data_IF_333236276035
#
_entry.id   IF_333236276035
#
_cell.length_a   1.000
_cell.length_b   1.000
_cell.length_c   1.000
_cell.angle_alpha   90.00
_cell.angle_beta   90.00
_cell.angle_gamma   90.00
#
_symmetry.space_group_name_H-M   'P 1'
#
loop_
_entity.id
_entity.type
_entity.pdbx_description
1 polymer ?
#
# COMPACT_ATOMS: atom_id res chain seq x y z
N UNK A 1 -10.53 15.28 7.31
CA UNK A 1 -9.70 15.46 5.98
C UNK A 1 -10.27 14.46 5.16
N UNK A 2 -9.71 14.33 3.65
CA UNK A 2 -10.96 13.59 2.72
C UNK A 2 -9.47 12.51 2.34
N UNK A 3 -9.64 11.41 2.43
CA UNK A 3 -9.43 10.40 2.11
C UNK A 3 -8.98 10.23 0.77
N UNK A 4 -7.25 9.62 0.56
CA UNK A 4 -6.92 9.52 -1.23
C UNK A 4 -7.98 8.67 -1.90
N UNK A 5 -8.76 7.74 -1.45
CA UNK A 5 -9.74 6.67 -1.85
C UNK A 5 -10.65 6.74 -1.04
N UNK A 6 -11.81 6.07 -1.81
CA UNK A 6 -12.91 5.38 -1.36
C UNK A 6 -13.08 3.89 -1.07
N UNK A 7 -12.37 3.24 -1.80
CA UNK A 7 -12.00 1.92 -2.00
C UNK A 7 -11.07 1.94 -1.87
N UNK A 8 -10.24 0.62 -1.48
CA UNK A 8 -9.07 0.02 -2.15
C UNK A 8 -8.86 -0.84 -2.64
N UNK A 9 -8.39 -1.25 -3.87
CA UNK A 9 -8.25 -2.38 -4.44
C UNK A 9 -7.29 -2.82 -4.33
N UNK A 10 -7.13 -4.01 -4.89
CA UNK A 10 -5.95 -5.26 -4.95
C UNK A 10 -5.95 -5.76 -6.44
N UNK A 11 -5.25 -5.55 -6.96
CA UNK A 11 -4.62 -6.17 -8.18
C UNK A 11 -4.74 -7.82 -8.13
N UNK A 12 -5.22 -8.77 -9.04
CA UNK A 12 -4.75 -10.27 -8.71
C UNK A 12 -3.82 -10.59 -8.24
N UNK A 13 -2.48 -10.41 -8.97
CA UNK A 13 -1.37 -10.56 -8.50
C UNK A 13 -0.85 -10.19 -7.24
N UNK A 14 -1.67 -9.15 -6.79
CA UNK A 14 -1.21 -8.24 -5.64
C UNK A 14 -2.09 -9.47 -4.38
N UNK A 15 -2.79 -9.67 -4.94
CA UNK A 15 -4.01 -10.78 -3.98
C UNK A 15 -3.16 -12.10 -3.97
N UNK A 16 -2.78 -12.55 -4.60
CA UNK A 16 -1.80 -14.06 -5.17
C UNK A 16 -0.31 -13.78 -3.73
N UNK A 17 -0.21 -12.52 -3.74
CA UNK A 17 1.24 -12.44 -2.88
C UNK A 17 0.56 -12.05 -1.94
N UNK A 18 -0.48 -11.42 -1.63
CA UNK A 18 -0.90 -11.84 -0.07
C UNK A 18 -1.62 -12.77 0.28
N UNK A 19 -1.65 -13.69 -0.49
CA UNK A 19 -2.05 -15.14 0.39
C UNK A 19 -0.99 -16.04 0.89
N UNK A 20 0.25 -15.53 -0.05
CA UNK A 20 1.28 -16.63 0.28
C UNK A 20 1.90 -15.73 1.50
N UNK A 21 1.65 -14.08 1.97
CA UNK A 21 1.82 -13.22 3.07
C UNK A 21 1.42 -13.93 4.24
N UNK A 22 0.35 -14.36 4.10
CA UNK A 22 -0.82 -14.23 4.93
C UNK A 22 -0.23 -16.25 5.78
N UNK A 23 -0.10 -16.87 4.43
CA UNK A 23 0.18 -18.22 4.55
C UNK A 23 1.20 -18.14 5.88
N UNK A 24 2.29 -17.58 5.37
CA UNK A 24 3.80 -17.97 5.94
C UNK A 24 4.02 -16.82 7.19
N UNK A 25 3.50 -15.81 7.13
CA UNK A 25 3.44 -14.97 8.31
C UNK A 25 2.94 -15.24 9.44
N UNK A 26 1.53 -15.59 8.81
CA UNK A 26 0.37 -15.63 10.27
C UNK A 26 -0.61 -14.80 10.72
N UNK A 27 -0.28 -13.63 9.52
CA UNK A 27 -1.21 -12.50 9.88
C UNK A 27 -2.67 -13.03 9.19
N UNK A 28 -3.40 -12.43 9.87
CA UNK A 28 -5.30 -12.66 9.50
C UNK A 28 -5.69 -11.93 8.48
N UNK A 29 -5.53 -10.57 9.14
CA UNK A 29 -6.38 -9.74 8.07
C UNK A 29 -4.90 -9.08 7.21
N UNK A 30 -5.86 -8.50 6.26
CA UNK A 30 -5.48 -8.11 4.50
C UNK A 30 -5.67 -6.57 5.10
N UNK A 31 -6.15 -5.80 5.84
CA UNK A 31 -6.04 -4.33 5.63
C UNK A 31 -4.77 -4.29 6.32
N UNK A 32 -4.20 -5.33 7.81
CA UNK A 32 -2.84 -4.73 8.24
C UNK A 32 -1.36 -5.21 7.33
N UNK A 33 -1.64 -6.15 6.18
CA UNK A 33 -0.35 -6.69 5.37
C UNK A 33 -0.42 -5.51 4.58
N UNK A 34 -1.38 -5.03 3.78
CA UNK A 34 -1.69 -3.70 2.70
C UNK A 34 -1.04 -2.39 3.26
N UNK A 35 -1.52 -2.30 4.63
CA UNK A 35 -0.83 -1.25 5.75
C UNK A 35 0.77 -1.46 5.56
N UNK A 36 1.36 -2.76 5.91
CA UNK A 36 2.84 -2.85 6.09
C UNK A 36 3.23 -2.32 4.25
N UNK A 37 2.57 -2.99 3.64
CA UNK A 37 3.27 -2.89 2.11
C UNK A 37 3.10 -1.43 1.92
N UNK A 38 2.10 -0.74 2.22
CA UNK A 38 1.69 0.73 1.54
C UNK A 38 2.80 1.56 2.33
N UNK A 39 3.47 1.71 3.36
CA UNK A 39 4.43 2.18 4.43
C UNK A 39 5.83 1.77 3.98
N UNK A 40 5.86 0.67 3.66
CA UNK A 40 7.66 -0.13 2.92
C UNK A 40 7.73 0.95 1.57
N UNK A 41 6.39 1.09 0.49
CA UNK A 41 6.54 1.74 -0.54
C UNK A 41 6.30 3.09 -0.31
N UNK A 42 6.43 4.07 0.49
CA UNK A 42 6.17 5.45 1.12
C UNK A 42 7.51 5.66 2.07
N UNK A 43 8.05 4.79 2.34
CA UNK A 43 9.55 5.28 2.72
C UNK A 43 10.37 5.06 1.26
N UNK A 44 10.19 4.41 0.02
CA UNK A 44 11.09 4.36 -0.94
C UNK A 44 10.97 5.88 -1.45
N UNK A 45 12.44 6.44 -1.74
CA UNK A 45 12.26 7.81 -2.35
C UNK A 45 11.72 8.00 -3.91
N UNK A 46 11.81 6.77 -4.88
CA UNK A 46 11.61 6.79 -5.69
C UNK A 46 10.21 6.86 -6.08
N UNK A 47 9.71 7.53 -7.19
CA UNK A 47 8.10 7.53 -7.79
C UNK A 47 7.42 6.15 -8.07
N UNK A 48 6.63 5.60 -7.54
CA UNK A 48 6.34 4.38 -8.14
C UNK A 48 6.15 4.41 -9.68
N UNK A 49 6.09 2.94 -10.18
CA UNK A 49 5.90 2.71 -11.97
C UNK A 49 3.87 3.07 -11.52
N UNK A 50 3.67 3.39 -13.01
CA UNK A 50 2.15 3.60 -13.11
C UNK A 50 1.27 1.88 -13.40
N UNK A 51 0.54 2.13 -12.57
CA UNK A 51 0.22 0.84 -12.56
C UNK A 51 -0.81 0.34 -13.97
N UNK A 52 -0.82 -0.66 -15.04
CA UNK A 52 -1.48 -1.28 -16.09
C UNK A 52 -2.88 -1.56 -15.40
N UNK A 53 -4.01 -0.69 -16.39
CA UNK A 53 -4.92 -1.53 -15.92
C UNK A 53 -5.18 -3.24 -16.24
N UNK A 54 -4.56 -4.06 -15.12
CA UNK A 54 -4.99 -5.32 -15.03
C UNK A 54 -6.44 -5.63 -14.40
N UNK A 55 -7.23 -6.47 -14.21
CA UNK A 55 -8.45 -7.52 -13.71
C UNK A 55 -7.84 -6.88 -12.26
N UNK A 56 -9.40 -6.26 -11.20
CA UNK A 56 -9.12 -6.17 -9.99
C UNK A 56 -9.28 -7.52 -9.37
N UNK A 57 -8.83 -7.68 -8.39
CA UNK A 57 -9.06 -8.90 -7.55
C UNK A 57 -10.38 -9.22 -6.74
N UNK A 58 -10.76 -10.05 -5.62
CA UNK A 58 -12.06 -9.87 -4.98
C UNK A 58 -11.82 -8.66 -3.30
N UNK A 59 -10.17 -8.67 -3.30
CA UNK A 59 -9.83 -7.61 -2.68
C UNK A 59 -10.24 -6.19 -2.87
N UNK A 60 -11.28 -5.91 -1.94
CA UNK A 60 -11.75 -4.81 -1.80
C UNK A 60 -12.18 -4.09 -0.44
N UNK A 61 -11.63 -3.28 0.17
CA UNK A 61 -12.15 -3.06 1.22
C UNK A 61 -12.34 -1.09 1.25
N UNK A 62 -13.00 -0.95 1.89
CA UNK A 62 -13.48 0.74 2.48
C UNK A 62 -11.98 1.09 2.72
N UNK A 63 -12.26 2.80 2.41
CA UNK A 63 -10.85 3.31 3.06
C UNK A 63 -10.98 3.26 4.65
N UNK A 64 -12.09 2.98 5.37
CA UNK A 64 -11.85 2.91 6.84
C UNK A 64 -11.12 1.65 7.40
N UNK A 65 -11.75 0.42 6.67
CA UNK A 65 -11.32 -0.98 7.28
C UNK A 65 -9.77 -0.99 6.77
N UNK A 66 -9.41 -0.63 5.61
CA UNK A 66 -7.54 -0.81 5.29
C UNK A 66 -6.85 0.20 6.68
N UNK A 67 -7.62 1.58 6.23
CA UNK A 67 -6.45 2.21 7.50
C UNK A 67 -6.87 2.25 9.02
N UNK A 68 -7.65 1.84 9.41
CA UNK A 68 -8.32 1.19 10.72
C UNK A 68 -8.23 2.42 11.64
N UNK A 69 -7.44 2.59 12.92
CA UNK A 69 -6.95 3.66 13.58
C UNK A 69 -6.20 4.67 13.13
N UNK A 70 -5.49 4.57 11.85
CA UNK A 70 -4.45 5.37 11.25
C UNK A 70 -5.58 5.89 10.12
N UNK A 71 -6.42 6.47 9.75
CA UNK A 71 -7.30 6.96 8.82
C UNK A 71 -6.25 8.48 8.64
N UNK A 72 -6.26 8.79 9.55
CA UNK A 72 -5.61 10.86 9.52
C UNK A 72 -4.22 10.72 9.45
N UNK A 73 -3.49 10.08 10.12
CA UNK A 73 -1.93 9.92 9.73
C UNK A 73 -1.75 9.51 8.10
N UNK A 74 -2.21 8.35 7.76
CA UNK A 74 -1.95 7.94 6.46
C UNK A 74 -2.85 8.58 5.49
N UNK A 75 -3.80 9.10 5.33
CA UNK A 75 -4.04 10.75 4.49
C UNK A 75 -3.20 11.55 4.29
N UNK A 76 -2.49 12.14 6.10
CA UNK A 76 -1.31 13.03 5.99
C UNK A 76 -0.31 12.75 5.09
N UNK A 77 0.25 11.43 5.00
CA UNK A 77 1.36 10.79 4.79
C UNK A 77 1.28 10.66 3.02
N UNK A 78 0.59 10.24 2.28
CA UNK A 78 0.28 10.06 1.54
C UNK A 78 0.00 11.51 0.24
N UNK A 79 -0.79 12.31 0.98
CA UNK A 79 -1.02 13.89 0.74
C UNK A 79 0.44 14.48 0.47
N UNK A 80 1.32 14.19 1.77
CA UNK A 80 2.65 15.23 1.99
C UNK A 80 3.79 14.08 1.01
N UNK A 81 3.55 13.48 0.96
CA UNK A 81 4.75 12.72 -0.06
C UNK A 81 3.83 12.83 -1.37
N UNK A 82 2.74 12.91 -2.13
CA UNK A 82 2.24 13.26 -3.22
C UNK A 82 2.20 14.41 -3.82
N UNK A 83 2.54 15.86 -2.94
CA UNK A 83 3.16 16.92 -3.10
C UNK A 83 4.38 16.84 -3.46
N UNK A 84 5.07 16.34 -2.28
CA UNK A 84 6.15 16.04 -3.02
C UNK A 84 7.14 15.84 -4.34
N UNK A 85 6.29 14.88 -4.53
CA UNK A 85 6.31 14.16 -5.85
C UNK A 85 5.41 14.78 -7.04
N UNK A 86 4.98 16.10 -6.63
CA UNK A 86 4.54 16.94 -7.63
C UNK A 86 3.12 16.49 -8.32
N UNK A 87 2.72 15.35 -7.45
CA UNK A 87 1.17 15.11 -8.27
C UNK A 87 0.20 16.29 -7.06
N UNK A 88 -0.89 16.09 -8.17
CA UNK A 88 -2.19 17.34 -8.26
C UNK A 88 -3.13 16.97 -7.10
N UNK A 89 -2.42 16.92 -5.56
CA UNK A 89 -3.48 16.51 -4.81
C UNK A 89 -4.71 16.91 -4.48
N UNK A 90 -4.82 17.68 -5.59
CA UNK A 90 -6.70 18.42 -5.86
C UNK A 90 -7.26 17.66 -6.96
N UNK A 91 -6.48 16.69 -7.44
CA UNK A 91 -7.55 15.79 -8.50
C UNK A 91 -7.54 14.73 -7.82
N UNK A 92 -8.89 14.11 -7.67
CA UNK A 92 -9.15 12.99 -6.92
C UNK A 92 -8.18 11.65 -7.86
N UNK A 93 -8.43 11.95 -8.73
CA UNK A 93 -8.06 10.55 -9.76
C UNK A 93 -7.03 10.44 -9.78
N UNK A 94 -5.88 11.50 -10.27
CA UNK A 94 -4.75 11.88 -10.00
C UNK A 94 -4.09 10.88 -8.27
N UNK A 95 -4.73 11.79 -7.22
CA UNK A 95 -4.22 11.05 -5.52
C UNK A 95 -4.63 9.60 -5.88
N UNK A 96 -5.95 8.87 -6.31
CA UNK A 96 -6.15 7.75 -5.78
C UNK A 96 -5.11 6.82 -7.03
N UNK A 97 -4.86 6.82 -8.32
CA UNK A 97 -3.91 6.48 -8.84
C UNK A 97 -2.63 6.22 -8.31
N UNK A 98 -1.81 7.31 -7.61
CA UNK A 98 -0.68 7.31 -7.10
C UNK A 98 -0.55 6.51 -5.67
N UNK A 99 -1.68 6.62 -4.64
CA UNK A 99 -1.86 5.20 -3.59
C UNK A 99 -1.79 4.63 -4.02
N UNK A 100 -2.69 4.07 -5.62
CA UNK A 100 -3.25 2.63 -6.01
C UNK A 100 -1.12 2.01 -6.19
N UNK A 101 -0.23 3.11 -6.80
CA UNK A 101 0.60 2.65 -7.53
C UNK A 101 1.42 2.17 -5.99
N UNK A 102 1.72 2.80 -5.48
CA UNK A 102 2.41 2.90 -4.01
C UNK A 102 1.73 1.89 -3.17
N UNK A 103 0.90 1.22 -2.84
CA UNK A 103 0.12 0.31 -2.88
C UNK A 103 0.83 -1.08 -3.79
N UNK A 104 0.69 -1.20 -5.02
CA UNK A 104 0.50 -2.07 -5.87
C UNK A 104 2.77 -2.87 -5.70
N UNK A 105 3.10 -1.46 -5.65
CA UNK A 105 4.81 -1.54 -5.57
C UNK A 105 5.03 -2.12 -4.09
N UNK A 106 4.01 -1.99 -2.77
CA UNK A 106 4.66 -2.55 -1.87
C UNK A 106 4.31 -3.78 -1.63
N UNK A 107 3.06 -4.23 -1.93
CA UNK A 107 2.82 -5.43 -2.05
C UNK A 107 3.57 -6.63 -2.82
N UNK A 108 4.29 -5.69 -3.67
CA UNK A 108 5.07 -6.37 -4.80
C UNK A 108 6.77 -6.87 -3.90
N UNK A 109 6.70 -5.55 -3.13
CA UNK A 109 8.09 -5.85 -2.66
C UNK A 109 8.33 -7.03 -1.46
N UNK A 110 6.62 -7.37 -0.82
CA UNK A 110 6.84 -7.62 -0.08
C UNK A 110 6.62 -9.59 -0.24
N UNK A 111 7.10 -10.15 -1.78
CA UNK A 111 6.50 -11.37 -1.73
C UNK A 111 7.42 -12.41 -1.71
N UNK A 112 8.39 -12.36 -1.28
CA UNK A 112 9.49 -13.01 -1.22
C UNK A 112 9.56 -12.78 0.98
N UNK A 113 8.85 -12.66 1.51
CA UNK A 113 8.68 -12.41 2.69
C UNK A 113 8.09 -13.85 3.39
N UNK A 114 8.43 -14.49 4.47
CA UNK A 114 8.61 -15.78 4.66
C UNK A 114 7.59 -15.80 6.30
N UNK A 115 8.73 -14.81 6.67
CA UNK A 115 8.23 -15.09 8.49
C UNK A 115 8.05 -13.32 8.86
N UNK A 116 7.52 -12.69 9.81
CA UNK A 116 6.91 -11.62 10.39
C UNK A 116 8.60 -10.81 11.08
N UNK A 117 9.47 -11.70 10.96
CA UNK A 117 10.79 -10.83 11.16
C UNK A 117 11.47 -10.57 10.09
N UNK A 118 11.08 -11.03 9.00
CA UNK A 118 11.91 -10.31 7.61
C UNK A 118 11.42 -8.96 7.23
N UNK A 119 9.87 -8.59 7.63
CA UNK A 119 9.33 -7.33 7.71
C UNK A 119 9.92 -6.60 8.51
N UNK A 120 10.30 -6.98 9.56
CA UNK A 120 10.99 -6.14 10.69
C UNK A 120 12.81 -5.55 9.59
N UNK A 121 13.27 -6.79 9.50
CA UNK A 121 14.38 -6.86 8.63
C UNK A 121 14.37 -5.80 7.78
N UNK A 122 13.63 -5.78 6.80
CA UNK A 122 13.42 -4.87 5.50
C UNK A 122 13.37 -3.30 6.27
N UNK A 123 12.77 -2.92 6.83
CA UNK A 123 12.27 -1.93 7.36
C UNK A 123 13.34 -0.93 7.85
N UNK A 124 14.18 -2.35 9.02
CA UNK A 124 15.69 -1.79 9.50
C UNK A 124 16.73 -1.44 8.52
N UNK A 125 16.60 -2.33 7.29
CA UNK A 125 17.53 -1.97 6.22
C UNK A 125 17.29 -0.58 6.00
N UNK A 126 16.00 -0.16 5.61
CA UNK A 126 15.92 1.22 4.84
C UNK A 126 15.73 2.03 5.75
N UNK A 127 15.65 1.98 6.48
CA UNK A 127 15.85 3.50 8.01
C UNK A 127 17.38 3.51 8.03
N UNK A 128 18.45 2.78 7.56
CA UNK A 128 20.28 3.06 7.81
C UNK A 128 20.42 4.25 6.91
#
# INVERSE_FOLDING_TARGET
>A
MIPPVEHVRVSNRGREILIKLKRHTGMEHWNEICRIALCQSLANPTLPPKIEKTGDSSIDMDWKTFAGPFQEELTALIILKAHKDRIDVDRKEALGEYFRAHLERGIASLQNTKYLIDLYKMHSSSTK
#
